data_IF_257476732191
#
_entry.id   IF_257476732191
#
_cell.length_a   1.000
_cell.length_b   1.000
_cell.length_c   1.000
_cell.angle_alpha   90.00
_cell.angle_beta   90.00
_cell.angle_gamma   90.00
#
_symmetry.space_group_name_H-M   'P 1'
#
loop_
_entity.id
_entity.type
_entity.pdbx_description
1 polymer ?
#
# COMPACT_ATOMS: atom_id res chain seq x y z
N UNK A 1 14.63 -4.03 -45.44
CA UNK A 1 15.18 -2.75 -44.58
C UNK A 1 14.28 -2.77 -43.31
N UNK A 2 13.06 -3.03 -43.08
CA UNK A 2 11.88 -2.78 -42.05
C UNK A 2 12.05 -3.22 -41.75
N UNK A 3 12.23 -4.92 -41.34
CA UNK A 3 12.57 -5.68 -40.46
C UNK A 3 14.06 -5.46 -39.75
N UNK A 4 14.90 -4.98 -40.27
CA UNK A 4 16.50 -4.30 -39.54
C UNK A 4 16.16 -3.58 -38.83
N UNK A 5 15.37 -2.26 -39.31
CA UNK A 5 15.13 -1.01 -38.44
C UNK A 5 14.03 -1.37 -37.27
N UNK A 6 13.21 -2.43 -37.73
CA UNK A 6 12.69 -2.94 -36.14
C UNK A 6 12.64 -3.45 -35.65
N UNK A 7 14.02 -4.18 -35.76
CA UNK A 7 15.34 -4.98 -34.82
C UNK A 7 16.00 -4.24 -33.73
N UNK A 8 16.16 -2.50 -34.39
CA UNK A 8 16.93 -1.64 -33.58
C UNK A 8 16.11 -0.71 -32.90
N UNK A 9 14.95 -0.69 -33.02
CA UNK A 9 14.19 0.34 -32.78
C UNK A 9 12.47 -0.28 -32.65
N UNK A 10 12.50 -1.53 -31.66
CA UNK A 10 11.78 -2.08 -31.33
C UNK A 10 10.59 -1.27 -30.50
N UNK A 11 9.23 -0.83 -30.68
CA UNK A 11 8.65 -0.22 -30.23
C UNK A 11 7.74 -1.20 -29.59
N UNK A 12 7.16 -1.61 -28.37
CA UNK A 12 5.85 -2.37 -28.27
C UNK A 12 5.25 -1.33 -27.74
N UNK A 13 3.81 -1.21 -28.44
CA UNK A 13 2.55 -0.46 -28.41
C UNK A 13 1.63 -1.23 -27.31
N UNK A 14 1.36 -1.35 -25.89
CA UNK A 14 0.05 -2.09 -25.16
C UNK A 14 -1.35 -1.33 -25.29
N UNK A 15 -1.90 -2.00 -26.46
CA UNK A 15 -3.55 -1.05 -26.81
C UNK A 15 -4.16 -1.97 -25.70
N UNK A 16 -4.10 -2.60 -24.46
CA UNK A 16 -5.05 -3.10 -23.53
C UNK A 16 -5.86 -2.11 -22.75
N UNK A 17 -6.91 -1.79 -22.40
CA UNK A 17 -7.60 -0.77 -21.87
C UNK A 17 -7.10 -0.41 -20.84
N UNK A 18 -6.04 -1.44 -19.72
CA UNK A 18 -5.86 -1.26 -18.26
C UNK A 18 -4.08 -1.39 -18.44
N UNK A 19 -3.34 -1.66 -19.86
CA UNK A 19 -1.81 -2.10 -19.75
C UNK A 19 -0.97 -2.86 -18.88
N UNK A 20 -1.83 -4.04 -19.14
CA UNK A 20 -1.72 -4.85 -18.21
C UNK A 20 -0.60 -5.17 -18.30
N UNK A 21 0.66 -5.24 -19.17
CA UNK A 21 1.91 -5.85 -19.55
C UNK A 21 3.18 -4.48 -19.65
N UNK A 22 2.44 -3.64 -19.24
CA UNK A 22 3.56 -2.57 -19.15
C UNK A 22 3.86 -2.24 -18.03
N UNK A 23 5.27 -2.11 -17.62
CA UNK A 23 6.32 -1.52 -16.36
C UNK A 23 5.84 0.22 -15.65
N UNK A 24 5.41 0.32 -15.08
CA UNK A 24 5.19 1.14 -14.17
C UNK A 24 6.88 2.69 -14.61
N UNK A 25 6.27 3.58 -14.96
CA UNK A 25 7.92 4.49 -15.03
C UNK A 25 7.95 4.63 -13.38
N UNK A 26 7.85 4.10 -12.53
CA UNK A 26 8.85 4.14 -11.45
C UNK A 26 9.69 2.89 -11.46
N UNK A 27 9.40 1.76 -12.03
CA UNK A 27 10.15 0.75 -12.18
C UNK A 27 10.77 0.85 -12.98
N UNK A 28 10.86 1.95 -14.57
CA UNK A 28 11.25 2.06 -15.46
C UNK A 28 12.48 2.75 -15.25
N UNK A 29 12.33 3.94 -14.19
CA UNK A 29 13.12 4.95 -13.46
C UNK A 29 14.05 4.24 -12.87
N UNK A 30 13.91 3.14 -12.08
CA UNK A 30 14.59 2.32 -11.07
C UNK A 30 15.44 1.50 -11.63
N UNK A 31 15.05 0.87 -12.74
CA UNK A 31 16.01 0.16 -14.03
C UNK A 31 17.03 0.69 -14.44
N UNK A 32 17.25 2.30 -14.90
CA UNK A 32 17.59 3.04 -15.58
C UNK A 32 18.80 3.43 -14.38
N UNK A 33 18.59 3.79 -13.03
CA UNK A 33 19.90 3.38 -11.78
C UNK A 33 21.02 2.71 -11.16
N UNK A 34 20.38 1.43 -12.07
CA UNK A 34 21.49 0.06 -11.99
C UNK A 34 22.74 0.16 -12.40
N UNK A 35 23.81 0.18 -11.85
CA UNK A 35 25.39 0.16 -12.75
C UNK A 35 25.64 -0.98 -12.68
N UNK A 36 25.50 -1.92 -12.17
CA UNK A 36 25.64 -3.32 -12.67
C UNK A 36 24.57 -3.91 -13.42
N UNK A 37 25.12 -5.64 -13.76
CA UNK A 37 24.17 -6.72 -13.58
C UNK A 37 23.32 -7.49 -12.81
N UNK A 38 22.25 -6.97 -12.73
CA UNK A 38 21.09 -8.39 -11.94
C UNK A 38 20.88 -9.53 -12.83
N UNK A 39 21.30 -10.74 -12.04
CA UNK A 39 20.48 -11.79 -12.73
C UNK A 39 19.40 -12.35 -12.14
N UNK A 40 18.51 -12.72 -13.01
CA UNK A 40 17.17 -13.61 -12.55
C UNK A 40 16.88 -15.04 -12.45
N UNK A 41 16.84 -15.55 -12.01
CA UNK A 41 16.62 -17.10 -12.33
C UNK A 41 15.61 -17.33 -11.53
N UNK A 42 14.75 -18.01 -12.06
CA UNK A 42 13.17 -18.15 -12.68
C UNK A 42 13.33 -19.57 -12.13
N UNK A 43 12.37 -19.91 -10.97
CA UNK A 43 12.16 -21.62 -10.30
C UNK A 43 10.64 -21.41 -10.74
N UNK A 44 9.88 -21.65 -11.63
CA UNK A 44 8.35 -21.31 -11.77
C UNK A 44 8.03 -22.71 -12.23
N UNK A 45 7.37 -23.76 -11.71
CA UNK A 45 6.47 -25.03 -12.65
C UNK A 45 5.25 -24.40 -13.72
N UNK A 46 5.78 -25.01 -14.59
CA UNK A 46 4.40 -24.53 -15.25
C UNK A 46 3.03 -24.64 -15.27
N UNK A 47 3.04 -25.53 -14.19
CA UNK A 47 1.41 -26.06 -13.17
C UNK A 47 1.56 -24.74 -12.66
N UNK A 48 2.33 -23.56 -12.52
CA UNK A 48 1.90 -22.64 -11.24
C UNK A 48 0.85 -21.36 -12.01
N UNK A 49 -0.11 -20.83 -11.36
CA UNK A 49 -1.13 -20.29 -11.94
C UNK A 49 -0.81 -18.93 -12.40
N UNK A 50 0.17 -18.35 -11.92
CA UNK A 50 0.76 -17.04 -12.30
C UNK A 50 2.08 -16.84 -13.03
N UNK A 51 2.49 -18.13 -14.20
CA UNK A 51 3.66 -18.44 -14.57
C UNK A 51 3.70 -17.88 -15.85
N UNK A 52 2.63 -17.69 -16.46
CA UNK A 52 2.63 -16.70 -17.66
C UNK A 52 2.52 -15.70 -17.38
N UNK A 53 2.17 -14.71 -16.11
CA UNK A 53 1.53 -13.29 -15.79
C UNK A 53 3.33 -13.09 -15.35
N UNK A 54 4.61 -13.79 -14.63
CA UNK A 54 5.78 -13.47 -14.01
C UNK A 54 6.37 -13.51 -15.55
N UNK A 55 6.28 -14.40 -16.18
CA UNK A 55 7.32 -14.50 -17.47
C UNK A 55 6.76 -13.25 -18.29
N UNK A 56 5.77 -12.84 -18.38
CA UNK A 56 5.35 -11.37 -19.48
C UNK A 56 6.44 -10.22 -18.75
N UNK A 57 6.04 -10.23 -17.39
CA UNK A 57 6.54 -9.37 -16.44
C UNK A 57 7.92 -9.29 -16.65
N UNK A 58 8.58 -10.44 -16.68
CA UNK A 58 10.39 -10.43 -16.91
C UNK A 58 10.57 -10.38 -18.01
N UNK A 59 10.09 -10.05 -19.53
CA UNK A 59 10.40 -9.95 -20.70
C UNK A 59 10.82 -8.49 -20.39
N UNK A 60 9.33 -7.96 -20.12
CA UNK A 60 10.07 -6.27 -19.97
C UNK A 60 10.99 -6.09 -19.25
N UNK A 61 10.97 -6.48 -17.76
CA UNK A 61 12.45 -6.20 -16.78
C UNK A 61 13.31 -6.32 -17.81
N UNK A 62 13.67 -7.21 -18.73
CA UNK A 62 14.99 -7.73 -19.41
C UNK A 62 14.82 -6.38 -20.64
N UNK A 63 13.59 -5.97 -21.74
CA UNK A 63 13.89 -4.86 -22.40
C UNK A 63 14.08 -3.92 -21.75
N UNK A 64 13.24 -3.48 -20.84
CA UNK A 64 13.99 -2.01 -19.92
C UNK A 64 14.77 -2.19 -19.41
N UNK A 65 15.46 -2.66 -18.87
CA UNK A 65 16.97 -2.94 -17.99
C UNK A 65 17.64 -2.83 -19.32
N UNK A 66 17.40 -2.79 -20.78
CA UNK A 66 18.83 -2.45 -21.27
C UNK A 66 20.04 -3.13 -21.39
N UNK A 67 19.57 -4.61 -21.27
CA UNK A 67 20.94 -5.04 -21.19
C UNK A 67 21.97 -5.33 -19.70
N UNK A 68 21.07 -4.78 -18.88
CA UNK A 68 21.33 -4.80 -17.28
C UNK A 68 20.63 -6.01 -16.42
N UNK A 69 19.84 -6.61 -16.95
CA UNK A 69 18.62 -7.64 -16.61
C UNK A 69 19.60 -8.97 -17.82
N UNK A 70 19.83 -10.06 -16.59
CA UNK A 70 19.80 -11.46 -17.28
C UNK A 70 18.64 -12.50 -16.56
N UNK A 71 18.41 -13.36 -17.65
CA UNK A 71 17.03 -14.07 -16.83
C UNK A 71 18.08 -15.88 -17.79
N UNK A 72 17.61 -16.45 -16.11
CA UNK A 72 17.83 -17.82 -16.28
C UNK A 72 16.37 -18.84 -16.24
N UNK A 73 15.82 -19.51 -16.78
CA UNK A 73 14.34 -20.36 -16.51
C UNK A 73 15.60 -21.57 -16.19
N UNK A 74 14.56 -22.25 -15.15
CA UNK A 74 14.80 -23.57 -14.84
C UNK A 74 13.58 -24.18 -14.20
N UNK A 75 13.28 -25.13 -14.76
CA UNK A 75 12.35 -25.82 -14.69
C UNK A 75 12.60 -26.87 -13.45
N UNK A 76 12.45 -26.62 -12.06
CA UNK A 76 12.97 -27.11 -11.57
C UNK A 76 12.67 -29.59 -11.11
N UNK A 77 11.20 -29.65 -11.78
CA UNK A 77 10.97 -30.95 -12.11
C UNK A 77 11.75 -31.71 -13.07
N UNK A 78 12.10 -30.46 -14.54
CA UNK A 78 12.93 -31.46 -15.54
C UNK A 78 14.50 -31.23 -14.98
N UNK A 79 14.88 -30.18 -14.73
CA UNK A 79 16.45 -29.53 -14.37
C UNK A 79 16.83 -30.24 -12.81
N UNK A 80 16.37 -31.19 -12.30
CA UNK A 80 17.00 -31.57 -11.06
C UNK A 80 18.41 -31.18 -10.60
N UNK A 81 19.24 -31.68 -11.37
CA UNK A 81 20.23 -31.36 -10.91
C UNK A 81 20.94 -29.77 -10.82
N UNK A 82 20.64 -28.62 -11.84
CA UNK A 82 20.80 -27.83 -11.67
C UNK A 82 20.33 -27.00 -10.88
N UNK A 83 18.73 -27.10 -10.89
CA UNK A 83 18.03 -26.91 -9.72
C UNK A 83 18.90 -26.60 -8.26
N UNK A 84 19.13 -27.94 -7.68
CA UNK A 84 20.04 -27.92 -7.09
C UNK A 84 20.78 -27.61 -6.36
N UNK A 85 21.92 -27.55 -7.55
CA UNK A 85 22.81 -26.79 -7.69
C UNK A 85 22.84 -25.25 -6.82
N UNK A 86 22.14 -24.38 -7.53
CA UNK A 86 21.29 -23.17 -7.56
C UNK A 86 20.70 -22.91 -6.07
N UNK A 87 19.40 -23.72 -5.60
CA UNK A 87 19.19 -24.06 -4.29
C UNK A 87 20.14 -24.22 -3.26
N UNK A 88 20.96 -24.87 -3.61
CA UNK A 88 22.88 -24.99 -2.69
C UNK A 88 22.99 -23.90 -2.37
N UNK A 89 23.43 -23.24 -3.90
CA UNK A 89 24.09 -22.02 -3.88
C UNK A 89 23.56 -20.41 -3.17
N UNK A 90 22.22 -20.65 -3.32
CA UNK A 90 20.98 -19.22 -2.83
C UNK A 90 20.85 -19.80 -1.22
N UNK A 91 20.74 -21.00 -0.75
CA UNK A 91 20.33 -21.61 0.53
C UNK A 91 18.62 -21.39 0.31
N UNK A 92 18.36 -21.74 -0.70
CA UNK A 92 16.34 -21.69 -0.66
C UNK A 92 16.04 -23.01 -0.23
N UNK A 93 15.52 -22.63 0.94
CA UNK A 93 14.54 -23.73 1.48
C UNK A 93 12.87 -24.10 1.16
N UNK A 94 12.83 -24.14 -0.13
CA UNK A 94 11.27 -23.99 -0.15
C UNK A 94 10.86 -24.67 -1.86
N UNK A 95 9.40 -25.09 -1.73
CA UNK A 95 8.74 -26.20 -2.84
C UNK A 95 8.05 -25.75 -3.34
N UNK A 96 8.00 -23.61 -3.10
CA UNK A 96 7.07 -23.07 -3.84
C UNK A 96 7.91 -22.17 -5.35
N UNK A 97 6.98 -21.97 -6.35
CA UNK A 97 7.81 -21.60 -7.11
C UNK A 97 8.58 -20.06 -7.05
N UNK A 98 9.47 -19.60 -7.55
CA UNK A 98 10.02 -18.69 -6.75
C UNK A 98 10.96 -17.77 -7.85
N UNK A 99 11.09 -16.44 -7.50
CA UNK A 99 12.82 -16.20 -8.57
C UNK A 99 13.73 -15.72 -7.39
N UNK A 100 14.74 -15.80 -7.87
CA UNK A 100 15.96 -15.62 -7.19
C UNK A 100 16.79 -14.46 -7.76
N UNK A 101 16.92 -13.34 -7.16
CA UNK A 101 18.11 -12.24 -7.75
C UNK A 101 18.92 -12.46 -7.28
N UNK A 102 19.94 -11.94 -8.20
CA UNK A 102 21.38 -11.68 -7.52
C UNK A 102 21.97 -10.41 -7.68
N UNK A 103 22.48 -9.65 -7.46
CA UNK A 103 23.33 -8.01 -7.90
C UNK A 103 24.46 -8.33 -6.98
N UNK A 104 25.66 -7.81 -7.63
CA UNK A 104 26.78 -7.88 -6.83
C UNK A 104 26.93 -8.77 -5.72
N UNK A 105 26.85 -9.97 -6.05
CA UNK A 105 27.06 -10.92 -4.82
C UNK A 105 26.20 -11.23 -3.78
N UNK A 106 25.02 -9.95 -3.65
CA UNK A 106 23.86 -10.05 -2.86
C UNK A 106 23.02 -10.94 -3.73
N UNK A 107 22.14 -11.74 -2.85
CA UNK A 107 21.04 -12.08 -3.27
C UNK A 107 19.33 -12.15 -2.62
N UNK A 108 18.26 -12.18 -3.28
CA UNK A 108 17.07 -12.33 -2.71
C UNK A 108 16.24 -13.08 -3.43
N UNK A 109 15.65 -14.00 -2.58
CA UNK A 109 13.78 -14.84 -3.07
C UNK A 109 12.98 -13.89 -2.80
N UNK A 110 12.10 -13.96 -3.87
CA UNK A 110 10.96 -13.85 -4.21
C UNK A 110 10.07 -14.68 -4.76
N UNK A 111 8.96 -15.42 -3.68
CA UNK A 111 8.00 -16.09 -3.72
C UNK A 111 6.62 -15.66 -4.43
N UNK A 112 6.04 -16.98 -4.79
CA UNK A 112 4.74 -16.81 -6.01
C UNK A 112 3.98 -16.08 -5.05
N UNK A 113 3.44 -16.70 -4.07
CA UNK A 113 2.59 -16.39 -2.71
C UNK A 113 2.82 -14.56 -2.47
N UNK A 114 4.26 -13.89 -2.93
CA UNK A 114 4.10 -12.33 -2.97
C UNK A 114 4.02 -12.37 -4.14
N UNK A 115 4.15 -12.25 -4.69
CA UNK A 115 3.68 -12.05 -6.43
C UNK A 115 1.95 -12.16 -6.72
N UNK A 116 0.99 -12.78 -6.21
CA UNK A 116 -0.34 -13.01 -6.25
C UNK A 116 -1.01 -13.45 -4.95
N UNK A 117 -2.28 -12.35 -4.89
CA UNK A 117 -3.06 -13.20 -4.23
C UNK A 117 -4.26 -13.62 -4.66
N UNK A 118 -4.31 -15.47 -4.05
CA UNK A 118 -5.12 -16.29 -4.42
C UNK A 118 -6.18 -16.28 -4.06
N UNK A 119 -7.46 -16.29 -4.09
CA UNK A 119 -9.05 -16.60 -4.02
C UNK A 119 -9.14 -18.24 -3.92
N UNK A 120 -9.23 -18.39 -2.69
CA UNK A 120 -9.87 -19.28 -2.71
C UNK A 120 -11.37 -19.96 -2.52
N UNK A 121 -12.00 -19.37 -2.45
CA UNK A 121 -13.53 -19.31 -1.87
C UNK A 121 -14.31 -20.29 -3.01
N UNK A 122 -13.97 -20.39 -4.47
CA UNK A 122 -14.42 -21.19 -5.25
C UNK A 122 -14.16 -22.07 -5.15
N UNK A 123 -13.51 -22.75 -4.42
CA UNK A 123 -12.83 -24.35 -3.70
C UNK A 123 -14.19 -25.19 -3.58
N UNK A 124 -15.14 -23.79 -2.29
CA UNK A 124 -16.43 -24.84 -2.02
C UNK A 124 -17.03 -25.42 -2.88
N UNK A 125 -16.69 -24.22 -3.98
CA UNK A 125 -18.59 -24.75 -4.90
C UNK A 125 -17.67 -25.67 -6.41
N UNK A 126 -16.23 -26.53 -5.95
CA UNK A 126 -15.97 -26.92 -7.11
C UNK A 126 -15.15 -25.77 -8.52
N UNK A 127 -14.71 -24.41 -8.25
CA UNK A 127 -14.41 -23.88 -8.83
C UNK A 127 -12.56 -23.83 -8.53
N UNK A 128 -11.37 -24.08 -9.44
CA UNK A 128 -10.04 -24.03 -9.55
C UNK A 128 -9.77 -22.49 -8.38
N UNK A 129 -8.53 -22.20 -8.22
CA UNK A 129 -8.09 -21.10 -7.36
C UNK A 129 -8.22 -19.96 -8.59
N UNK A 130 -8.26 -18.74 -8.22
CA UNK A 130 -8.57 -17.74 -9.04
C UNK A 130 -7.06 -16.55 -8.41
N UNK A 131 -6.95 -15.88 -9.27
CA UNK A 131 -5.59 -14.90 -8.91
C UNK A 131 -6.75 -13.88 -8.65
N UNK A 132 -6.70 -13.22 -7.57
CA UNK A 132 -7.61 -12.18 -7.09
C UNK A 132 -7.13 -10.94 -7.53
N UNK A 133 -5.43 -10.57 -7.11
CA UNK A 133 -4.61 -9.48 -7.58
C UNK A 133 -3.23 -9.89 -7.68
N UNK A 134 -3.00 -9.30 -8.91
CA UNK A 134 -1.39 -9.81 -9.18
C UNK A 134 -0.56 -8.86 -8.97
N UNK A 135 -0.01 -8.75 -8.26
CA UNK A 135 1.31 -8.41 -7.40
C UNK A 135 3.10 -8.14 -8.06
N UNK A 136 3.25 -9.12 -8.77
CA UNK A 136 4.72 -9.25 -8.96
C UNK A 136 5.45 -8.38 -9.46
N UNK A 137 4.68 -6.95 -10.14
CA UNK A 137 5.88 -6.43 -10.23
C UNK A 137 6.32 -5.23 -8.97
N UNK A 138 5.08 -4.78 -8.11
CA UNK A 138 5.72 -4.49 -6.95
C UNK A 138 6.71 -5.84 -6.02
N UNK A 139 6.52 -6.60 -5.94
CA UNK A 139 7.16 -8.07 -5.49
C UNK A 139 9.14 -7.96 -6.18
N UNK A 140 9.34 -7.90 -7.42
CA UNK A 140 10.73 -7.90 -8.26
C UNK A 140 11.20 -6.77 -7.75
N UNK A 141 10.45 -5.14 -7.75
CA UNK A 141 11.31 -4.04 -7.93
C UNK A 141 11.37 -3.80 -6.41
N UNK A 142 10.92 -4.01 -5.19
CA UNK A 142 11.09 -4.10 -4.22
C UNK A 142 12.31 -4.95 -3.92
N UNK A 143 12.13 -6.16 -4.48
CA UNK A 143 13.34 -6.85 -3.94
C UNK A 143 14.59 -6.33 -4.92
N UNK A 144 15.00 -5.84 -5.80
CA UNK A 144 15.72 -5.31 -6.71
C UNK A 144 16.70 -4.18 -5.94
N UNK A 145 14.85 -2.90 -5.57
CA UNK A 145 15.94 -2.35 -4.95
C UNK A 145 16.32 -2.63 -3.41
N UNK A 146 16.40 -3.26 -3.03
CA UNK A 146 16.82 -3.98 -1.87
C UNK A 146 18.23 -4.51 -1.89
N UNK A 147 17.92 -5.44 -2.67
CA UNK A 147 19.36 -6.03 -3.17
C UNK A 147 20.69 -4.74 -4.32
N UNK A 148 20.20 -3.42 -4.40
CA UNK A 148 20.64 -2.32 -5.02
C UNK A 148 21.22 -1.57 -3.20
N UNK A 149 20.38 -1.06 -2.53
CA UNK A 149 20.43 -0.63 -1.43
C UNK A 149 21.33 -0.94 -0.17
N UNK A 150 21.48 -2.60 -0.31
CA UNK A 150 22.60 -2.98 0.30
C UNK A 150 22.27 -3.61 2.23
N UNK A 151 21.13 -2.42 2.43
CA UNK A 151 20.83 -2.44 3.77
C UNK A 151 19.41 -2.00 4.28
N UNK A 152 18.58 -2.95 5.47
CA UNK A 152 17.56 -2.57 5.55
C UNK A 152 17.12 -1.82 6.22
N UNK A 153 16.57 -0.60 5.53
CA UNK A 153 15.96 0.65 6.35
C UNK A 153 15.67 -0.44 8.20
N UNK A 154 15.82 0.94 8.94
CA UNK A 154 15.90 0.77 10.21
C UNK A 154 14.36 1.49 10.31
N UNK A 155 12.99 0.91 11.28
CA UNK A 155 12.18 1.80 11.52
C UNK A 155 12.07 1.15 12.95
N UNK A 156 12.24 2.44 13.76
CA UNK A 156 12.32 2.18 15.47
C UNK A 156 10.61 2.35 16.01
N UNK A 157 10.65 0.97 16.74
CA UNK A 157 9.40 0.98 17.31
C UNK A 157 9.12 1.02 18.41
N UNK A 158 9.06 2.59 19.36
CA UNK A 158 9.19 2.93 20.56
C UNK A 158 8.08 1.76 21.67
N UNK A 159 9.23 1.59 22.31
CA UNK A 159 8.19 0.72 23.55
C UNK A 159 8.64 1.48 24.95
N UNK A 160 7.82 1.23 26.09
CA UNK A 160 7.45 2.55 27.01
C UNK A 160 6.32 2.66 28.16
N UNK A 161 5.66 3.09 27.08
CA UNK A 161 4.32 3.84 27.23
C UNK A 161 2.93 2.61 27.13
N UNK A 162 2.51 1.53 27.62
CA UNK A 162 1.89 0.33 27.04
C UNK A 162 1.56 0.13 25.68
N UNK A 163 2.44 0.50 24.65
CA UNK A 163 2.23 0.19 23.11
C UNK A 163 2.22 -1.32 23.25
N UNK A 164 1.56 -1.94 21.83
CA UNK A 164 1.64 -3.52 21.86
C UNK A 164 3.08 -4.16 21.83
N UNK A 165 3.36 -5.26 22.29
CA UNK A 165 4.30 -6.10 22.23
C UNK A 165 4.64 -6.24 21.17
N UNK A 166 5.61 -6.89 20.32
CA UNK A 166 6.24 -7.09 18.83
C UNK A 166 6.06 -8.46 19.15
N UNK A 167 6.73 -9.14 20.39
CA UNK A 167 6.86 -10.57 20.90
C UNK A 167 5.01 -10.99 20.97
N UNK A 168 4.37 -10.53 21.26
CA UNK A 168 3.20 -11.62 21.65
C UNK A 168 2.17 -12.34 20.49
N UNK A 169 2.74 -13.90 20.20
CA UNK A 169 1.57 -14.32 19.37
C UNK A 169 1.81 -13.39 18.00
N UNK A 170 0.52 -14.44 17.60
CA UNK A 170 -0.12 -13.65 16.62
C UNK A 170 -1.34 -12.42 16.94
N UNK A 171 -0.83 -11.67 17.08
CA UNK A 171 -1.64 -10.39 17.28
C UNK A 171 -1.23 -9.40 16.60
N UNK A 172 -2.62 -8.33 15.93
CA UNK A 172 -2.64 -7.58 14.99
C UNK A 172 -1.37 -7.11 15.01
N UNK A 173 -0.28 -6.04 15.54
CA UNK A 173 0.94 -5.70 15.55
C UNK A 173 1.84 -6.67 14.70
N UNK A 174 1.84 -8.11 15.46
CA UNK A 174 2.86 -9.00 14.48
C UNK A 174 2.25 -9.03 13.07
N UNK A 175 0.96 -9.10 12.76
CA UNK A 175 1.14 -9.25 11.09
C UNK A 175 1.19 -7.83 10.02
N UNK A 176 0.99 -6.19 11.21
CA UNK A 176 1.70 -5.03 10.49
C UNK A 176 3.38 -5.15 10.81
N UNK A 177 3.83 -5.84 11.66
CA UNK A 177 5.25 -6.08 11.73
C UNK A 177 5.87 -6.91 10.42
N UNK A 178 4.88 -8.01 10.34
CA UNK A 178 5.61 -8.58 9.76
C UNK A 178 5.05 -8.22 7.72
N UNK A 179 4.41 -7.83 7.39
CA UNK A 179 3.83 -7.21 6.35
C UNK A 179 4.72 -6.11 6.21
N UNK A 180 5.50 -5.18 7.03
CA UNK A 180 6.40 -3.98 6.88
C UNK A 180 7.65 -4.42 6.34
N UNK A 181 7.72 -5.92 7.05
CA UNK A 181 9.58 -6.59 6.80
C UNK A 181 9.36 -7.43 5.80
N UNK A 182 8.12 -7.52 5.21
CA UNK A 182 8.20 -8.24 3.88
C UNK A 182 8.34 -6.91 2.94
N UNK A 183 8.04 -5.92 2.99
CA UNK A 183 8.73 -4.91 2.28
C UNK A 183 10.43 -4.04 2.56
N UNK A 184 11.18 -4.78 2.76
CA UNK A 184 12.40 -4.63 3.98
C UNK A 184 12.70 -3.82 4.81
N UNK A 185 11.85 -3.60 5.67
CA UNK A 185 12.36 -2.45 6.33
C UNK A 185 12.55 -3.58 8.01
N UNK A 186 13.67 -3.09 8.36
CA UNK A 186 13.52 -3.74 9.57
C UNK A 186 13.17 -3.39 10.91
N UNK A 187 12.55 -4.13 11.86
CA UNK A 187 11.70 -3.43 12.63
C UNK A 187 13.22 -3.36 14.24
N UNK A 188 12.91 -2.45 14.60
CA UNK A 188 14.01 -2.06 15.90
C UNK A 188 13.16 -1.41 17.01
N UNK A 189 12.99 -2.49 17.87
CA UNK A 189 12.15 -1.72 19.62
C UNK A 189 13.44 -0.71 20.14
N UNK A 190 12.80 0.12 20.51
CA UNK A 190 13.21 1.78 21.26
C UNK A 190 12.71 1.61 22.58
N UNK A 191 13.24 1.22 23.45
CA UNK A 191 13.25 1.81 24.85
C UNK A 191 13.66 3.51 24.93
N UNK A 192 12.89 4.05 24.59
CA UNK A 192 13.76 5.51 24.93
C UNK A 192 14.31 6.26 26.04
N UNK A 193 13.51 5.28 27.48
CA UNK A 193 14.26 5.72 28.25
C UNK A 193 15.93 5.08 28.69
N UNK A 194 15.80 3.83 27.80
CA UNK A 194 17.10 3.08 28.27
C UNK A 194 18.28 3.92 26.99
N UNK A 195 17.79 4.75 26.03
CA UNK A 195 18.84 5.22 25.19
C UNK A 195 19.48 6.60 25.51
N UNK A 196 20.68 7.06 25.36
CA UNK A 196 21.19 8.65 25.42
C UNK A 196 21.23 9.54 24.19
N UNK A 197 20.47 8.57 22.91
CA UNK A 197 20.53 9.25 21.57
C UNK A 197 19.88 8.48 21.16
N UNK A 198 18.52 8.64 19.75
CA UNK A 198 17.78 7.58 18.73
C UNK A 198 19.25 7.46 17.64
N UNK A 199 19.23 5.88 17.53
CA UNK A 199 20.73 5.36 16.58
C UNK A 199 20.54 5.88 15.11
N UNK A 200 22.02 6.44 14.77
CA UNK A 200 21.82 7.16 13.42
C UNK A 200 21.42 6.13 12.41
N UNK A 201 21.61 5.30 12.41
CA UNK A 201 20.63 3.89 11.39
C UNK A 201 19.51 4.44 11.27
N UNK A 202 18.56 4.71 12.63
CA UNK A 202 17.24 4.65 12.29
C UNK A 202 16.87 5.89 12.45
N UNK A 203 15.96 5.92 10.64
CA UNK A 203 15.69 7.23 10.09
C UNK A 203 14.18 7.37 10.30
N UNK A 204 13.32 6.51 10.69
CA UNK A 204 11.89 6.80 11.07
C UNK A 204 11.52 5.66 12.51
N UNK A 205 10.84 6.35 13.14
CA UNK A 205 9.98 6.01 14.33
C UNK A 205 8.32 5.91 14.21
N UNK A 206 7.84 5.08 15.27
CA UNK A 206 6.24 4.40 14.85
C UNK A 206 6.17 4.51 16.41
N UNK A 207 5.46 5.42 16.79
CA UNK A 207 4.60 5.40 17.96
C UNK A 207 3.50 5.10 17.60
N UNK A 208 2.71 3.87 18.58
CA UNK A 208 1.41 3.59 18.40
C UNK A 208 0.65 3.65 19.87
N UNK A 209 -0.41 4.50 19.96
CA UNK A 209 -1.19 4.23 21.20
C UNK A 209 -0.67 4.11 22.42
N UNK A 210 0.28 5.18 22.80
CA UNK A 210 0.86 5.26 23.63
C UNK A 210 -0.13 6.02 24.97
N UNK A 211 -0.28 5.15 26.27
CA UNK A 211 -1.20 4.86 27.09
C UNK A 211 -0.83 5.99 28.04
N UNK A 212 0.48 6.09 28.24
CA UNK A 212 1.24 7.40 29.23
C UNK A 212 2.14 8.15 28.46
N UNK A 213 1.85 9.27 28.96
CA UNK A 213 3.14 10.62 28.39
C UNK A 213 4.22 10.45 28.46
N UNK A 214 5.46 10.96 27.84
CA UNK A 214 6.20 11.13 27.90
C UNK A 214 7.34 11.65 28.81
N UNK A 215 8.16 11.48 28.99
CA UNK A 215 9.09 12.08 30.20
C UNK A 215 10.13 13.22 29.43
N UNK A 216 10.30 14.40 30.34
CA UNK A 216 11.22 15.42 29.81
C UNK A 216 12.26 15.06 29.35
N UNK A 217 12.96 14.02 29.64
CA UNK A 217 14.18 13.56 28.69
C UNK A 217 13.57 12.91 27.13
N UNK A 218 12.63 11.98 27.54
CA UNK A 218 12.53 11.40 26.25
C UNK A 218 11.88 12.37 25.31
N UNK A 219 10.72 12.86 25.69
CA UNK A 219 10.40 14.71 24.83
C UNK A 219 11.33 15.16 24.27
N UNK A 220 12.62 15.49 25.19
CA UNK A 220 13.79 15.74 24.19
C UNK A 220 14.59 14.92 23.16
N UNK A 221 14.71 13.63 23.63
CA UNK A 221 15.24 13.20 22.47
C UNK A 221 14.44 12.55 21.05
N UNK A 222 12.85 13.16 21.25
CA UNK A 222 12.14 13.12 19.97
C UNK A 222 12.19 14.38 19.17
N UNK A 223 12.40 15.74 20.02
CA UNK A 223 12.98 16.95 19.20
C UNK A 223 14.13 16.83 18.67
N UNK A 224 15.28 16.41 19.41
CA UNK A 224 16.75 16.13 18.90
C UNK A 224 16.50 15.21 17.75
N UNK A 225 15.93 14.34 18.01
CA UNK A 225 15.57 13.45 16.42
C UNK A 225 14.67 14.10 15.47
N UNK A 226 13.74 14.81 15.36
CA UNK A 226 13.05 15.64 14.77
C UNK A 226 13.91 16.51 13.64
N UNK A 227 14.59 17.54 14.66
CA UNK A 227 15.72 18.70 13.92
C UNK A 227 16.75 17.48 13.62
N UNK A 228 17.24 16.65 13.65
CA UNK A 228 18.06 15.79 12.72
C UNK A 228 17.14 15.44 11.38
N UNK A 229 16.68 15.81 11.38
CA UNK A 229 15.87 14.97 10.13
C UNK A 229 15.11 14.00 10.44
N UNK A 230 15.17 13.57 11.74
CA UNK A 230 13.93 12.35 11.79
C UNK A 230 12.90 12.61 11.28
N UNK A 231 12.14 11.10 10.88
CA UNK A 231 10.63 11.07 11.05
C UNK A 231 9.78 10.31 11.25
N UNK A 232 8.61 10.73 11.82
CA UNK A 232 7.76 10.12 12.59
C UNK A 232 6.70 9.72 12.13
N UNK A 233 6.11 7.76 12.64
CA UNK A 233 4.76 8.12 12.60
C UNK A 233 4.24 7.67 13.53
N UNK A 234 3.15 8.61 13.49
CA UNK A 234 2.48 8.52 15.41
C UNK A 234 0.79 8.48 15.03
N UNK A 235 0.22 7.03 15.75
CA UNK A 235 -0.93 6.69 16.10
C UNK A 235 -1.15 6.59 17.52
N UNK A 236 -2.39 7.81 17.52
CA UNK A 236 -2.52 8.22 19.07
C UNK A 236 -3.51 6.98 19.66
N UNK A 237 -3.49 7.11 21.09
CA UNK A 237 -4.86 6.88 21.24
C UNK A 237 -5.60 8.01 22.04
N UNK A 238 -7.00 8.30 21.84
CA UNK A 238 -7.71 9.30 22.02
C UNK A 238 -8.37 9.87 23.38
N UNK A 239 -8.62 8.27 24.16
CA UNK A 239 -8.46 8.29 25.41
C UNK A 239 -7.16 8.04 26.55
N UNK A 240 -5.76 8.46 25.69
CA UNK A 240 -4.52 8.62 26.57
C UNK A 240 -4.71 10.13 27.01
N UNK A 241 -3.91 10.23 27.94
CA UNK A 241 -3.65 11.66 28.34
C UNK A 241 -2.15 12.07 28.27
N UNK A 242 -1.59 12.62 27.00
CA UNK A 242 -0.34 12.67 26.96
C UNK A 242 -0.34 14.09 26.69
N UNK A 243 -0.65 15.26 27.53
CA UNK A 243 -0.10 16.49 27.30
C UNK A 243 1.35 16.86 26.65
N UNK A 244 2.26 16.65 27.04
CA UNK A 244 3.39 16.79 26.56
C UNK A 244 3.96 16.47 25.03
N UNK A 245 3.41 15.04 24.94
CA UNK A 245 3.32 14.75 23.29
C UNK A 245 2.48 15.52 22.42
N UNK A 246 1.15 16.03 23.06
CA UNK A 246 0.04 16.52 22.04
C UNK A 246 0.80 18.04 22.24
N UNK A 247 1.31 18.98 22.71
CA UNK A 247 2.12 19.96 22.81
C UNK A 247 3.35 20.05 21.95
N UNK A 248 4.17 18.90 21.65
CA UNK A 248 4.86 19.12 21.11
C UNK A 248 4.46 18.29 19.27
N UNK A 249 2.99 17.92 19.16
CA UNK A 249 2.15 18.41 17.65
C UNK A 249 1.88 19.38 17.71
N UNK A 250 1.45 20.19 18.60
CA UNK A 250 1.09 21.80 18.49
C UNK A 250 2.35 22.86 18.03
N UNK A 251 3.39 22.42 18.79
CA UNK A 251 4.17 23.24 18.17
C UNK A 251 4.92 23.29 16.37
N UNK A 252 4.17 22.29 15.86
CA UNK A 252 4.46 21.75 14.68
C UNK A 252 3.22 21.79 13.67
N UNK A 253 1.73 22.43 14.28
CA UNK A 253 0.60 23.25 13.68
C UNK A 253 -0.52 22.17 13.76
N UNK A 254 -0.39 20.79 14.82
CA UNK A 254 -1.56 20.29 14.58
C UNK A 254 -1.55 20.37 16.50
N UNK A 255 -3.00 20.92 16.13
CA UNK A 255 -3.86 20.31 17.70
C UNK A 255 -4.78 19.22 17.56
N UNK A 256 -4.39 18.20 18.73
CA UNK A 256 -5.24 17.56 18.69
C UNK A 256 -6.14 17.57 20.06
N UNK A 257 -7.90 17.68 19.30
CA UNK A 257 -8.51 18.12 20.34
C UNK A 257 -9.21 17.26 21.38
N UNK A 258 -9.27 17.68 22.43
CA UNK A 258 -9.71 16.83 23.62
C UNK A 258 -11.14 16.63 23.58
N UNK A 259 -11.92 15.72 22.35
CA UNK A 259 -13.41 15.48 21.43
C UNK A 259 -13.17 13.69 21.21
N UNK A 260 -14.66 13.42 21.13
CA UNK A 260 -14.74 12.12 20.05
C UNK A 260 -15.73 13.02 19.12
N UNK A 261 -15.31 11.81 17.81
CA UNK A 261 -16.23 12.08 16.93
C UNK A 261 -17.21 11.11 17.57
N UNK A 262 -18.27 11.46 16.89
CA UNK A 262 -19.52 10.63 17.37
C UNK A 262 -20.97 10.59 16.02
N UNK A 263 -21.35 9.47 15.75
CA UNK A 263 -22.57 9.74 14.68
C UNK A 263 -23.69 9.02 14.85
N UNK A 264 -24.90 9.52 15.10
CA UNK A 264 -26.06 8.33 15.14
C UNK A 264 -26.25 7.98 13.30
N UNK A 265 -26.29 6.51 14.08
CA UNK A 265 -26.75 6.05 12.97
C UNK A 265 -28.40 5.46 12.98
N UNK A 266 -28.75 5.12 11.52
CA UNK A 266 -30.03 4.81 11.17
C UNK A 266 -30.11 2.97 11.34
N UNK A 267 -30.65 2.71 12.29
CA UNK A 267 -30.65 1.02 12.45
C UNK A 267 -31.66 -0.06 12.02
N UNK A 268 -32.92 0.68 11.90
CA UNK A 268 -34.08 0.61 11.47
C UNK A 268 -35.25 2.20 11.07
N UNK A 269 -36.51 1.72 11.18
CA UNK A 269 -37.21 2.88 11.41
C UNK A 269 -37.30 3.74 12.11
N UNK A 270 -37.35 3.97 12.75
CA UNK A 270 -37.22 4.68 14.38
C UNK A 270 -35.79 4.44 14.53
N UNK A 271 -34.69 3.58 14.76
CA UNK A 271 -33.90 3.62 15.77
C UNK A 271 -32.48 4.44 15.75
N UNK A 272 -32.21 5.01 16.34
CA UNK A 272 -30.83 5.54 15.93
C UNK A 272 -30.05 5.30 16.93
N UNK A 273 -28.97 4.49 17.06
CA UNK A 273 -27.52 4.27 16.98
C UNK A 273 -26.79 5.23 17.32
N UNK A 274 -26.47 5.67 18.47
CA UNK A 274 -24.75 6.75 18.66
C UNK A 274 -23.77 5.45 18.48
N UNK A 275 -23.12 5.74 17.62
CA UNK A 275 -21.77 5.59 17.44
C UNK A 275 -20.31 6.07 17.84
N UNK A 276 -19.34 5.28 18.52
CA UNK A 276 -18.27 6.36 17.96
C UNK A 276 -16.84 6.13 16.51
N UNK A 277 -17.35 4.69 16.65
CA UNK A 277 -16.78 4.25 14.75
C UNK A 277 -16.90 5.48 14.04
N UNK A 278 -15.73 6.05 13.64
CA UNK A 278 -15.24 6.71 12.73
C UNK A 278 -14.97 6.14 11.00
N UNK A 279 -16.12 6.54 10.12
CA UNK A 279 -15.84 6.44 8.43
C UNK A 279 -15.63 7.54 7.89
N UNK A 280 -14.03 7.37 7.79
CA UNK A 280 -13.22 8.30 6.82
C UNK A 280 -12.63 7.35 5.72
N UNK A 281 -12.20 8.74 4.79
CA UNK A 281 -11.30 8.73 3.98
C UNK A 281 -9.93 9.64 3.52
N UNK A 282 -9.49 8.83 3.21
CA UNK A 282 -8.05 9.53 2.58
C UNK A 282 -8.26 10.56 1.74
N UNK A 283 -7.19 11.52 2.01
CA UNK A 283 -6.74 12.42 1.25
C UNK A 283 -5.38 12.43 -0.19
N UNK A 284 -5.99 12.52 -0.82
CA UNK A 284 -5.04 11.90 -1.72
C UNK A 284 -3.25 13.14 -2.26
N UNK A 285 -3.73 14.16 -1.86
CA UNK A 285 -3.03 15.50 -1.61
C UNK A 285 -1.37 14.80 -1.52
N UNK A 286 -1.44 14.10 -0.35
CA UNK A 286 -0.03 13.58 -0.19
C UNK A 286 0.57 12.39 -0.70
N UNK A 287 1.87 12.33 -0.28
CA UNK A 287 2.58 11.04 -0.71
C UNK A 287 2.22 10.01 0.33
N UNK A 288 2.13 10.25 1.17
CA UNK A 288 1.77 8.94 1.86
C UNK A 288 0.72 8.35 1.40
N UNK A 289 -0.61 8.80 1.27
CA UNK A 289 -2.26 8.67 0.69
C UNK A 289 -2.11 8.94 0.00
N UNK A 290 -1.50 9.18 -1.93
CA UNK A 290 -1.61 9.40 -2.76
C UNK A 290 -2.68 8.09 -3.46
N UNK A 291 -2.32 6.83 -3.02
CA UNK A 291 -3.16 5.61 -3.27
C UNK A 291 -4.27 5.76 -2.87
N UNK A 292 -4.40 6.13 -2.05
CA UNK A 292 -5.51 5.69 -1.11
C UNK A 292 -6.66 6.98 -1.46
N UNK A 293 -6.56 8.19 -2.31
CA UNK A 293 -7.14 9.28 -2.51
C UNK A 293 -8.73 8.16 -2.59
N UNK A 294 -9.70 8.82 -1.73
CA UNK A 294 -11.18 8.72 -1.43
C UNK A 294 -11.63 7.64 -1.32
N UNK A 295 -10.52 6.22 -1.29
CA UNK A 295 -10.73 5.05 -0.04
C UNK A 295 -11.05 5.37 1.22
N UNK A 296 -11.86 4.65 1.32
CA UNK A 296 -12.61 4.61 2.80
C UNK A 296 -12.27 3.86 3.65
N UNK A 297 -11.95 3.67 5.02
CA UNK A 297 -11.58 3.00 5.79
C UNK A 297 -12.12 3.54 7.40
N UNK A 298 -12.45 2.48 8.07
CA UNK A 298 -13.35 2.68 9.11
C UNK A 298 -12.22 2.43 10.48
N UNK A 299 -12.22 3.06 11.25
CA UNK A 299 -11.75 3.96 12.48
C UNK A 299 -12.67 3.44 13.81
N UNK A 300 -12.16 2.20 14.83
CA UNK A 300 -12.66 1.87 15.43
C UNK A 300 -12.15 2.38 16.84
N UNK A 301 -13.40 2.31 18.14
CA UNK A 301 -12.83 2.71 19.18
C UNK A 301 -12.75 3.98 19.61
N UNK A 302 -13.24 5.11 19.01
CA UNK A 302 -13.39 6.25 19.39
C UNK A 302 -12.22 6.81 18.06
N UNK A 303 -11.90 8.26 18.03
CA UNK A 303 -11.15 9.03 17.44
C UNK A 303 -11.50 10.70 18.03
N UNK A 304 -10.40 11.33 18.23
CA UNK A 304 -10.50 12.69 18.20
C UNK A 304 -9.98 13.45 17.19
N UNK A 305 -10.77 14.39 16.84
CA UNK A 305 -10.74 15.67 15.73
C UNK A 305 -9.05 16.47 15.99
N UNK A 306 -8.40 16.47 14.61
CA UNK A 306 -7.11 17.16 14.37
C UNK A 306 -7.73 18.85 14.12
N UNK A 307 -7.17 19.70 14.52
CA UNK A 307 -7.22 21.10 14.02
C UNK A 307 -5.59 21.66 13.46
N UNK A 308 -5.99 21.71 12.57
CA UNK A 308 -4.71 22.20 11.24
C UNK A 308 -4.62 23.85 11.13
N UNK A 309 -2.88 24.22 12.17
CA UNK A 309 -2.70 25.63 11.86
C UNK A 309 -1.48 25.66 10.75
N UNK A 310 -1.68 25.57 9.73
CA UNK A 310 -0.81 25.41 8.34
C UNK A 310 -0.40 27.12 8.24
N UNK A 311 -1.01 28.34 8.71
CA UNK A 311 -0.75 29.43 8.62
C UNK A 311 0.67 30.01 9.58
N UNK A 312 0.02 29.47 11.05
CA UNK A 312 0.89 29.81 11.96
C UNK A 312 2.49 29.44 12.08
N UNK A 313 2.96 28.29 11.57
CA UNK A 313 3.89 27.49 11.11
C UNK A 313 4.47 27.60 9.75
N UNK A 314 4.02 28.66 8.79
CA UNK A 314 4.55 29.02 7.51
C UNK A 314 5.79 29.44 7.73
N UNK A 315 6.17 30.00 8.56
CA UNK A 315 7.28 31.04 8.98
C UNK A 315 8.36 29.85 9.32
N UNK A 316 7.89 28.82 10.21
CA UNK A 316 9.34 28.44 10.19
C UNK A 316 9.72 27.11 9.02
N UNK A 317 8.69 27.42 7.92
CA UNK A 317 9.09 26.05 6.90
C UNK A 317 8.47 24.54 6.69
N UNK A 318 7.15 25.14 7.94
CA UNK A 318 6.75 24.05 8.10
C UNK A 318 5.54 23.52 7.36
N UNK A 319 5.50 22.83 6.59
CA UNK A 319 3.88 22.23 5.69
C UNK A 319 2.84 21.71 6.21
N UNK A 320 2.01 21.64 6.88
CA UNK A 320 1.22 21.04 7.41
C UNK A 320 -0.60 21.05 6.34
N UNK A 321 -1.07 19.10 6.08
CA UNK A 321 -1.70 18.93 5.72
C UNK A 321 -2.42 17.78 5.85
N UNK A 322 -3.77 17.80 5.77
CA UNK A 322 -4.88 16.46 5.88
C UNK A 322 -4.16 15.14 5.51
N UNK A 323 -4.48 13.92 5.75
CA UNK A 323 -4.31 12.66 5.25
C UNK A 323 -5.92 12.18 5.10
N UNK A 324 -6.10 12.31 6.31
CA UNK A 324 -7.56 11.40 6.48
C UNK A 324 -8.18 12.14 7.17
N UNK A 325 -10.01 12.55 6.42
CA UNK A 325 -11.02 13.37 7.26
C UNK A 325 -12.20 12.16 7.14
N UNK A 326 -12.94 12.51 8.02
CA UNK A 326 -14.04 11.96 8.67
C UNK A 326 -14.49 12.29 7.46
N UNK A 327 -16.02 11.59 7.30
CA UNK A 327 -16.72 11.33 6.15
C UNK A 327 -17.69 12.78 7.18
N UNK A 328 -19.43 13.14 6.22
CA UNK A 328 -20.39 14.02 6.85
C UNK A 328 -20.99 13.44 7.84
N UNK A 329 -21.27 14.68 8.85
CA UNK A 329 -22.52 13.76 9.75
C UNK A 329 -22.12 13.54 11.43
N UNK A 330 -20.34 13.23 11.39
CA UNK A 330 -19.84 12.95 12.48
C UNK A 330 -19.61 14.53 13.21
N UNK A 331 -20.30 14.51 14.68
CA UNK A 331 -19.53 15.66 15.23
C UNK A 331 -18.88 15.29 16.74
N UNK A 332 -18.11 16.89 16.77
CA UNK A 332 -17.15 16.09 18.03
C UNK A 332 -17.37 17.01 19.11
N UNK A 333 -18.08 15.44 19.93
CA UNK A 333 -18.08 16.18 21.87
C UNK A 333 -16.87 16.01 22.72
N UNK A 334 -16.75 17.27 23.36
CA UNK A 334 -15.81 17.12 24.89
C UNK A 334 -16.54 16.58 25.64
N UNK A 335 -17.48 16.28 25.79
CA UNK A 335 -18.05 15.78 27.10
C UNK A 335 -18.34 14.36 26.93
N UNK A 336 -17.21 13.56 26.49
CA UNK A 336 -17.67 12.13 25.86
C UNK A 336 -17.88 11.60 26.96
N UNK A 337 -18.03 11.50 28.10
CA UNK A 337 -18.07 10.32 28.93
C UNK A 337 -19.68 10.34 29.80
N UNK A 338 -20.32 11.86 29.48
CA UNK A 338 -21.81 11.87 29.49
C UNK A 338 -22.69 10.72 28.73
N UNK A 339 -23.83 10.16 29.63
CA UNK A 339 -24.56 9.51 29.43
C UNK A 339 -26.16 10.29 28.73
N UNK A 340 -25.58 11.30 28.88
CA UNK A 340 -26.93 12.09 27.98
C UNK A 340 -27.30 12.17 26.52
N UNK A 341 -27.89 11.17 26.33
CA UNK A 341 -28.41 11.09 24.56
C UNK A 341 -29.36 12.77 24.05
N UNK A 342 -29.83 13.62 25.18
CA UNK A 342 -30.52 14.42 24.93
C UNK A 342 -29.41 15.39 24.15
N UNK A 343 -28.37 15.59 25.17
CA UNK A 343 -27.43 16.69 24.74
C UNK A 343 -26.62 16.33 23.35
N UNK A 344 -26.00 14.43 23.62
CA UNK A 344 -26.03 14.35 21.82
C UNK A 344 -26.82 14.86 20.19
N UNK A 345 -28.14 14.24 20.89
CA UNK A 345 -29.01 14.67 20.03
C UNK A 345 -29.18 16.45 19.51
N UNK A 346 -28.44 17.05 20.60
CA UNK A 346 -28.94 18.34 20.46
C UNK A 346 -27.47 19.01 19.27
N UNK A 347 -26.02 18.30 19.96
CA UNK A 347 -24.90 19.02 19.69
C UNK A 347 -25.23 18.49 18.35
N UNK A 348 -25.40 17.03 17.68
CA UNK A 348 -25.40 16.39 16.46
C UNK A 348 -25.97 17.56 15.74
N UNK A 349 -27.44 18.04 15.75
CA UNK A 349 -28.11 19.35 15.27
C UNK A 349 -27.30 20.70 15.15
N UNK A 350 -26.25 20.63 15.81
CA UNK A 350 -25.52 22.05 15.76
C UNK A 350 -24.12 22.03 14.86
N UNK A 351 -23.77 20.89 14.52
CA UNK A 351 -22.81 20.04 13.29
C UNK A 351 -22.61 20.79 12.19
N UNK A 352 -21.68 21.30 12.03
CA UNK A 352 -21.46 22.31 10.55
C UNK A 352 -21.59 21.50 9.10
N UNK A 353 -21.61 20.18 9.53
CA UNK A 353 -21.21 19.27 8.08
C UNK A 353 -20.09 19.29 7.61
N UNK A 354 -19.07 19.62 8.25
CA UNK A 354 -17.31 19.61 7.81
C UNK A 354 -16.61 18.84 7.97
N UNK A 355 -16.30 18.31 7.13
CA UNK A 355 -15.09 16.84 7.41
C UNK A 355 -14.11 17.65 8.38
N UNK A 356 -14.21 16.68 9.36
CA UNK A 356 -13.33 16.29 10.20
C UNK A 356 -12.02 15.85 10.08
N UNK A 357 -10.94 16.58 10.64
CA UNK A 357 -9.47 16.06 9.83
C UNK A 357 -8.87 14.86 11.67
N UNK A 358 -9.11 13.79 10.77
CA UNK A 358 -8.23 12.82 11.83
C UNK A 358 -7.09 11.94 11.98
N UNK A 359 -6.14 12.66 10.60
CA UNK A 359 -5.20 12.22 9.99
C UNK A 359 -4.42 13.78 9.46
N UNK A 360 -3.38 14.09 10.01
CA UNK A 360 -1.89 14.63 9.54
C UNK A 360 -1.22 14.34 8.99
N UNK A 361 -0.60 15.31 7.83
CA UNK A 361 1.39 15.15 7.80
C UNK A 361 1.22 16.28 8.11
N UNK A 362 3.30 16.39 8.66
CA UNK A 362 3.56 17.66 8.53
C UNK A 362 5.29 17.14 7.72
N UNK A 363 5.62 18.15 7.41
CA UNK A 363 6.62 17.80 6.10
C UNK A 363 7.50 19.79 6.39
N UNK A 364 8.95 19.85 7.21
CA UNK A 364 9.80 20.63 7.47
C UNK A 364 10.51 20.79 6.20
N UNK A 365 10.71 21.90 5.41
CA UNK A 365 11.96 22.13 4.68
C UNK A 365 11.83 21.35 3.23
N UNK A 366 10.41 20.82 2.87
CA UNK A 366 10.60 20.17 1.79
C UNK A 366 10.00 20.80 0.60
N UNK A 367 10.92 21.25 -0.58
CA UNK A 367 10.63 21.50 -1.77
C UNK A 367 9.97 21.32 -2.16
N UNK A 368 8.64 22.50 -2.95
CA UNK A 368 7.85 22.33 -3.98
C UNK A 368 7.68 21.66 -5.05
N UNK A 369 8.66 21.35 -5.11
CA UNK A 369 9.14 20.85 -6.53
C UNK A 369 9.94 18.90 -6.36
N UNK A 370 8.74 18.40 -6.63
CA UNK A 370 8.58 16.83 -6.32
C UNK A 370 10.40 16.37 -6.72
N UNK A 371 11.16 16.98 -7.90
CA UNK A 371 12.32 16.55 -8.55
C UNK A 371 13.28 16.88 -7.81
N UNK A 372 13.36 17.60 -6.53
CA UNK A 372 14.34 17.53 -5.25
C UNK A 372 14.42 17.22 -4.23
N UNK A 373 14.43 15.66 -4.27
CA UNK A 373 14.23 15.58 -2.79
C UNK A 373 15.55 15.87 -1.86
N UNK A 374 15.21 16.67 -1.30
CA UNK A 374 16.18 17.29 0.34
C UNK A 374 15.50 16.20 1.00
N UNK A 375 16.62 15.74 2.06
CA UNK A 375 16.03 14.98 3.08
C UNK A 375 15.44 15.60 4.31
N UNK A 376 14.48 15.54 4.42
CA UNK A 376 13.28 16.43 5.39
C UNK A 376 12.78 15.82 6.35
N UNK A 377 12.56 16.34 8.03
CA UNK A 377 11.73 15.53 8.92
C UNK A 377 10.24 15.94 8.26
N UNK A 378 9.63 14.36 8.46
CA UNK A 378 8.64 14.21 8.11
C UNK A 378 7.78 13.88 9.20
N UNK A 379 6.33 13.85 9.29
CA UNK A 379 5.36 13.52 10.51
C UNK A 379 4.32 13.09 9.58
N UNK A 380 3.74 11.65 10.21
CA UNK A 380 2.46 11.37 9.92
C UNK A 380 1.89 10.98 11.63
N UNK A 381 0.55 12.39 11.49
CA UNK A 381 0.03 11.70 12.57
C UNK A 381 -1.83 11.14 12.54
N UNK A 382 -2.14 10.32 12.92
CA UNK A 382 -3.16 9.80 13.23
C UNK A 382 -4.60 9.58 14.45
N UNK A 383 -5.14 10.32 14.49
CA UNK A 383 -5.90 10.62 15.82
C UNK A 383 -6.64 8.78 16.60
N UNK A 384 -6.53 8.27 15.96
CA UNK A 384 -6.76 6.72 16.40
C UNK A 384 -5.23 5.72 15.89
N UNK A 385 -5.29 4.75 17.24
CA UNK A 385 -4.15 3.78 17.16
C UNK A 385 -4.88 2.55 16.69
N UNK A 386 -6.27 2.13 17.55
CA UNK A 386 -6.91 0.97 17.72
C UNK A 386 -6.95 0.48 16.38
N UNK A 387 -7.30 1.06 15.13
CA UNK A 387 -7.45 0.68 13.82
C UNK A 387 -5.97 -0.73 12.89
N UNK A 388 -4.77 -0.42 13.98
CA UNK A 388 -3.29 -1.23 13.83
C UNK A 388 -3.49 -2.43 15.36
N UNK A 389 -4.17 -1.37 16.24
CA UNK A 389 -4.22 -3.03 17.26
C UNK A 389 -5.50 -3.65 17.50
N UNK A 390 -6.45 -3.31 16.74
CA UNK A 390 -7.62 -4.37 16.82
C UNK A 390 -7.35 -5.90 15.57
N UNK A 391 -8.01 -6.63 15.44
CA UNK A 391 -7.89 -7.80 14.53
C UNK A 391 -8.54 -6.86 13.41
N UNK A 392 -9.54 -6.13 13.21
CA UNK A 392 -9.65 -5.53 11.66
C UNK A 392 -8.76 -5.11 10.93
N UNK A 393 -7.50 -4.98 11.47
CA UNK A 393 -6.15 -4.98 10.80
C UNK A 393 -6.09 -6.10 9.86
N UNK A 394 -6.17 -7.22 10.23
CA UNK A 394 -6.50 -8.67 9.51
C UNK A 394 -7.63 -9.08 8.42
N UNK A 395 -8.70 -7.88 8.24
CA UNK A 395 -9.55 -8.10 7.30
C UNK A 395 -9.89 -6.78 6.60
N UNK A 396 -9.36 -5.48 7.02
CA UNK A 396 -9.00 -4.45 6.69
C UNK A 396 -7.86 -4.00 5.71
N UNK A 397 -7.59 -4.34 4.70
CA UNK A 397 -6.45 -4.42 3.76
C UNK A 397 -5.76 -2.62 3.55
N UNK A 398 -7.05 -1.45 4.19
CA UNK A 398 -6.66 -0.29 3.43
C UNK A 398 -5.93 0.17 4.85
N UNK A 399 -5.78 -0.36 6.42
CA UNK A 399 -4.81 0.19 7.04
C UNK A 399 -3.56 -0.34 6.57
N UNK A 400 -3.54 -1.58 6.12
CA UNK A 400 -2.06 -1.59 6.20
C UNK A 400 -1.44 -0.88 4.93
N UNK A 401 -2.30 -0.99 4.19
CA UNK A 401 -2.20 0.14 2.87
C UNK A 401 -1.76 1.32 3.33
N UNK A 402 -1.89 2.24 3.92
CA UNK A 402 -1.49 3.27 5.07
C UNK A 402 -1.02 3.43 5.68
N UNK A 403 -0.36 2.29 6.40
CA UNK A 403 1.09 2.53 7.15
C UNK A 403 2.00 2.25 6.44
N UNK A 404 2.04 1.11 5.31
CA UNK A 404 2.99 1.40 4.10
C UNK A 404 3.18 2.12 3.22
N UNK A 405 1.90 3.03 3.26
CA UNK A 405 2.44 4.21 2.33
C UNK A 405 3.02 5.39 3.05
N UNK A 406 2.79 5.11 4.50
CA UNK A 406 3.17 6.81 5.19
C UNK A 406 4.44 5.70 5.66
N UNK A 407 4.87 5.11 6.11
CA UNK A 407 6.03 4.32 6.50
C UNK A 407 7.35 4.66 4.86
N UNK A 408 6.85 4.58 3.68
CA UNK A 408 7.49 4.13 2.39
C UNK A 408 8.10 5.97 2.37
N UNK A 409 6.89 7.07 2.68
CA UNK A 409 6.98 8.23 2.41
C UNK A 409 7.51 8.77 3.81
N UNK A 410 8.01 8.24 5.35
CA UNK A 410 9.03 8.61 5.82
C UNK A 410 9.94 8.30 5.58
N UNK A 411 10.06 6.86 5.22
CA UNK A 411 11.92 6.47 4.38
C UNK A 411 12.38 6.48 3.11
N UNK A 412 11.51 7.84 2.73
CA UNK A 412 11.60 8.36 1.21
C UNK A 412 11.99 7.48 0.47
N UNK A 413 11.25 6.35 0.37
CA UNK A 413 11.07 5.34 -0.95
C UNK A 413 9.57 5.31 -1.24
N UNK A 414 9.42 7.16 -2.14
CA UNK A 414 8.61 7.24 -2.46
C UNK A 414 8.52 6.49 -4.19
N UNK A 415 9.73 6.24 -4.26
CA UNK A 415 9.58 5.50 -5.42
C UNK A 415 9.16 3.65 -5.44
N UNK A 416 8.78 3.38 -4.33
CA UNK A 416 8.21 2.31 -4.03
C UNK A 416 6.76 2.64 -4.01
N UNK A 417 6.21 3.58 -3.82
CA UNK A 417 4.79 4.30 -3.09
C UNK A 417 4.31 4.66 -4.66
N UNK A 418 4.13 3.51 -5.55
CA UNK A 418 3.24 3.70 -7.12
C UNK A 418 3.41 2.45 -7.93
N UNK A 419 3.85 1.17 -7.96
CA UNK A 419 3.91 0.33 -8.51
C UNK A 419 2.21 -0.48 -8.02
N UNK A 420 1.40 -0.19 -8.82
CA UNK A 420 0.03 -0.86 -8.26
C UNK A 420 0.03 -2.06 -8.61
N UNK A 421 -0.76 -3.21 -8.06
CA UNK A 421 -1.37 -4.53 -7.86
C UNK A 421 -2.24 -4.40 -9.02
N UNK A 422 -1.90 -5.30 -10.01
CA UNK A 422 -2.50 -5.14 -11.00
C UNK A 422 -3.72 -6.43 -10.58
N UNK A 423 -4.55 -5.78 -10.31
CA UNK A 423 -6.18 -6.57 -10.19
C UNK A 423 -7.07 -6.43 -11.46
N UNK A 424 -6.75 -8.40 -11.98
CA UNK A 424 -7.22 -8.95 -12.87
C UNK A 424 -9.43 -8.65 -12.55
N UNK A 425 -9.60 -7.19 -13.47
CA UNK A 425 -10.71 -7.03 -13.62
C UNK A 425 -11.75 -8.49 -14.66
N UNK A 426 -12.66 -9.07 -13.75
CA UNK A 426 -12.96 -10.43 -14.53
C UNK A 426 -14.43 -9.24 -15.81
N UNK A 427 -14.21 -9.56 -17.05
CA UNK A 427 -15.07 -8.83 -18.05
C UNK A 427 -16.01 -9.53 -17.75
N UNK A 428 -17.39 -8.96 -16.66
CA UNK A 428 -18.50 -9.40 -16.65
C UNK A 428 -19.63 -8.55 -18.36
N UNK A 429 -20.02 -9.69 -19.26
CA UNK A 429 -21.28 -9.34 -19.67
C UNK A 429 -22.03 -9.35 -19.16
N UNK A 430 -22.46 -8.23 -18.81
CA UNK A 430 -24.41 -8.00 -18.57
C UNK A 430 -24.86 -8.20 -19.68
N UNK A 431 -25.45 -8.47 -20.31
CA UNK A 431 -26.01 -8.32 -21.75
C UNK A 431 -27.44 -8.25 -21.21
N UNK A 432 -28.36 -6.96 -21.77
CA UNK A 432 -29.66 -7.03 -21.20
C UNK A 432 -30.24 -8.41 -22.03
N UNK A 433 -31.49 -8.52 -21.55
CA UNK A 433 -32.40 -9.64 -22.68
C UNK A 433 -32.20 -9.36 -23.67
N UNK A 434 -32.67 -7.96 -24.64
CA UNK A 434 -32.17 -7.40 -25.62
C UNK A 434 -31.29 -7.84 -26.04
N UNK A 435 -30.41 -7.23 -25.92
CA UNK A 435 -28.95 -7.71 -26.16
C UNK A 435 -28.60 -9.11 -26.40
N UNK A 436 -28.77 -9.84 -25.32
CA UNK A 436 -28.98 -11.73 -26.08
C UNK A 436 -29.88 -12.03 -26.82
N UNK A 437 -30.72 -11.56 -27.22
CA UNK A 437 -31.76 -11.75 -28.20
C UNK A 437 -31.54 -11.45 -29.31
N UNK A 438 -30.60 -10.04 -29.61
CA UNK A 438 -29.72 -9.70 -30.87
C UNK A 438 -28.60 -10.21 -31.01
N UNK A 439 -27.55 -10.92 -30.17
CA UNK A 439 -26.87 -11.58 -30.34
C UNK A 439 -27.11 -12.93 -30.95
N UNK A 440 -28.06 -13.46 -30.67
CA UNK A 440 -28.67 -14.79 -30.94
C UNK A 440 -29.62 -14.66 -32.06
N UNK A 441 -30.04 -13.72 -32.87
CA UNK A 441 -29.76 -13.68 -34.57
C UNK A 441 -28.66 -13.54 -35.70
N UNK A 442 -28.14 -12.76 -34.54
CA UNK A 442 -26.48 -12.63 -35.36
C UNK A 442 -25.84 -13.87 -35.48
N UNK A 443 -26.17 -14.76 -34.82
CA UNK A 443 -24.98 -15.66 -34.65
C UNK A 443 -26.23 -16.65 -35.04
N UNK A 444 -27.48 -17.01 -34.80
CA UNK A 444 -27.93 -17.94 -35.68
C UNK A 444 -28.38 -17.75 -36.92
N UNK A 445 -28.87 -16.86 -37.21
CA UNK A 445 -28.84 -16.79 -38.78
C UNK A 445 -28.05 -15.47 -39.73
N UNK A 446 -27.47 -14.47 -39.04
CA UNK A 446 -26.49 -13.87 -39.77
C UNK A 446 -25.73 -14.12 -40.10
N UNK A 447 -24.84 -14.55 -39.11
CA UNK A 447 -23.23 -15.66 -39.50
C UNK A 447 -23.27 -16.32 -40.52
N UNK A 448 -24.18 -17.49 -40.27
CA UNK A 448 -24.50 -18.44 -41.83
C UNK A 448 -25.10 -18.15 -42.70
N UNK A 449 -25.70 -17.36 -42.83
CA UNK A 449 -26.41 -16.54 -43.70
C UNK A 449 -24.84 -15.98 -45.00
N UNK A 450 -24.37 -15.09 -44.58
CA UNK A 450 -23.37 -14.47 -45.03
C UNK A 450 -22.40 -15.54 -46.30
N UNK A 451 -21.93 -16.50 -45.86
CA UNK A 451 -21.44 -17.56 -46.24
C UNK A 451 -22.36 -18.23 -47.43
N UNK A 452 -23.87 -18.62 -46.74
CA UNK A 452 -24.80 -18.92 -47.99
C UNK A 452 -24.83 -18.05 -48.84
N UNK A 453 -24.84 -16.96 -48.96
CA UNK A 453 -25.17 -16.28 -49.90
C UNK A 453 -23.98 -15.92 -50.70
N UNK A 454 -22.68 -15.73 -49.95
CA UNK A 454 -21.29 -15.94 -51.35
C UNK A 454 -21.29 -17.25 -51.46
N UNK A 455 -22.00 -18.31 -51.25
CA UNK A 455 -21.83 -19.43 -52.16
C UNK A 455 -22.60 -19.63 -52.63
N UNK A 456 -24.21 -18.84 -52.86
CA UNK A 456 -25.22 -18.81 -54.17
C UNK A 456 -24.90 -18.00 -54.95
N UNK A 457 -24.10 -16.44 -54.90
CA UNK A 457 -23.59 -15.58 -55.72
C UNK A 457 -22.59 -16.20 -56.48
N UNK A 458 -21.78 -17.02 -55.82
CA UNK A 458 -20.42 -17.75 -56.73
C UNK A 458 -20.86 -18.92 -57.62
N UNK A 459 -22.18 -19.70 -57.08
CA UNK A 459 -22.64 -21.09 -57.66
C UNK A 459 -23.58 -20.01 -58.90
N UNK A 460 -24.06 -18.82 -59.32
CA UNK A 460 -24.68 -17.76 -59.82
C UNK A 460 -23.64 -17.38 -60.62
N UNK A 461 -22.59 -16.92 -60.84
CA UNK A 461 -21.60 -16.66 -61.84
C UNK A 461 -21.09 -18.04 -62.43
N UNK A 462 -20.91 -19.00 -61.80
CA UNK A 462 -20.65 -20.32 -62.29
C UNK A 462 -21.32 -20.89 -63.61
N UNK A 463 -22.81 -20.46 -63.39
CA UNK A 463 -24.10 -20.54 -64.25
C UNK A 463 -24.31 -19.69 -65.64
N UNK A 464 -24.13 -18.84 -65.36
CA UNK A 464 -23.48 -17.18 -66.71
C UNK A 464 -22.56 -17.79 -67.24
#
# INVERSE_FOLDING_TARGET
MVNSFSFRHYARWDFSRDQKYTLSDKTKRFLDTLKGKMHITVFFSPNTPITADVENLLTEYQYAGKGKIDLEHIDPERNLSRAKELFDKYKVVTDESLLVLDYEGRNKTVKASEMADIDQSGMAIGEGPRVAAFKGEQAITSAMIDLVEGKKKILGYVTGHKEPALTEGTSPITVLKTFIENENIKFQELNLLDLDAIPADVKAVMIVGPQYDFSDREMKLLRDFWDKQGRILLLLDPAAKTPKLRGFLNELGVKVNDDRLMVFLRTGIEELALTRDVQARFVGDSPATKRLGDVRALFLGGTSSLTLEPDRVRAANVRVEPLIQAEKGYFAETDYNTDNQAKFQADAKQNSNVPLTIGAAVEKGGSADQRVQMNSPRLAVVSNATFVQDNAITQDQQGLDFISGSVNWLLSREQLIGIAPKIPKPLTFSLSEEELRRLRWIVLLFMPLVPAVIGTMVWWQRRV
#
